data_IF_540545675643
#
_entry.id   IF_540545675643
#
_cell.length_a   1.000
_cell.length_b   1.000
_cell.length_c   1.000
_cell.angle_alpha   90.00
_cell.angle_beta   90.00
_cell.angle_gamma   90.00
#
_symmetry.space_group_name_H-M   'P 1'
#
loop_
_entity.id
_entity.type
_entity.pdbx_description
1 polymer ?
#
# COMPACT_ATOMS: atom_id res chain seq x y z
N UNK A 1 -16.86 -20.32 5.88
CA UNK A 1 -15.46 -20.06 5.17
C UNK A 1 -14.74 -21.05 5.30
N UNK A 2 -14.28 -21.72 4.65
CA UNK A 2 -13.33 -22.71 4.88
C UNK A 2 -12.63 -22.85 6.06
N UNK A 3 -11.92 -23.83 6.57
CA UNK A 3 -11.23 -23.58 7.79
C UNK A 3 -9.81 -23.61 7.31
N UNK A 4 -9.47 -23.79 6.27
CA UNK A 4 -8.46 -23.55 5.70
C UNK A 4 -8.13 -21.93 5.23
N UNK A 5 -8.79 -21.37 5.23
CA UNK A 5 -9.07 -19.57 4.96
C UNK A 5 -8.53 -18.88 6.24
N UNK A 6 -8.37 -19.80 7.20
CA UNK A 6 -8.12 -19.29 8.43
C UNK A 6 -6.82 -19.04 8.93
N UNK A 7 -6.41 -20.27 8.00
CA UNK A 7 -4.35 -20.65 8.15
C UNK A 7 -3.70 -19.65 7.32
N UNK A 8 -2.89 -19.35 7.67
CA UNK A 8 -1.44 -18.91 7.03
C UNK A 8 -0.05 -18.92 8.08
N UNK A 9 0.77 -19.18 7.49
CA UNK A 9 2.67 -19.29 7.76
C UNK A 9 2.80 -17.77 7.40
N UNK A 10 3.51 -17.31 8.55
CA UNK A 10 4.22 -15.92 8.44
C UNK A 10 6.15 -16.27 8.37
N UNK A 11 6.30 -15.88 7.24
CA UNK A 11 7.77 -16.10 6.82
C UNK A 11 8.37 -14.61 6.70
N UNK A 12 9.36 -15.01 7.78
CA UNK A 12 10.23 -13.61 8.38
C UNK A 12 10.97 -13.41 7.10
N UNK A 13 11.09 -12.38 6.35
CA UNK A 13 12.14 -11.72 5.31
C UNK A 13 12.66 -10.78 5.65
N UNK A 14 14.23 -10.89 5.80
CA UNK A 14 15.03 -9.89 6.00
C UNK A 14 15.12 -8.68 5.41
N UNK A 15 15.13 -7.60 5.08
CA UNK A 15 15.35 -5.95 5.05
C UNK A 15 16.63 -5.84 4.23
N UNK A 16 17.47 -6.46 4.64
CA UNK A 16 19.17 -6.55 3.78
C UNK A 16 19.67 -5.03 4.21
N UNK A 17 19.18 -4.53 5.48
CA UNK A 17 19.91 -3.33 5.73
C UNK A 17 19.86 -3.55 7.22
N UNK A 18 20.99 -3.03 7.85
CA UNK A 18 21.00 -3.52 9.71
C UNK A 18 21.09 -4.96 9.87
N UNK A 19 21.42 -5.20 11.62
CA UNK A 19 21.66 -6.12 11.97
C UNK A 19 20.28 -7.30 12.24
N UNK A 20 20.91 -8.44 11.44
CA UNK A 20 20.70 -9.76 11.67
C UNK A 20 19.78 -9.96 12.81
N UNK A 21 20.47 -9.62 14.34
CA UNK A 21 19.87 -10.10 15.26
C UNK A 21 18.46 -9.52 16.01
N UNK A 22 18.32 -8.02 15.20
CA UNK A 22 17.36 -7.14 15.47
C UNK A 22 16.14 -7.69 14.83
N UNK A 23 15.04 -8.15 15.42
CA UNK A 23 13.29 -8.81 14.98
C UNK A 23 12.84 -7.57 14.46
N UNK A 24 12.90 -6.22 14.40
CA UNK A 24 12.42 -5.04 13.66
C UNK A 24 12.65 -4.81 12.20
N UNK A 25 14.18 -5.52 11.58
CA UNK A 25 14.47 -6.13 10.21
C UNK A 25 14.10 -6.83 9.95
N UNK A 26 13.37 -7.58 9.87
CA UNK A 26 12.56 -8.66 9.48
C UNK A 26 11.18 -8.18 9.13
N UNK A 27 10.23 -8.17 7.84
CA UNK A 27 9.23 -8.17 7.59
C UNK A 27 8.76 -9.40 7.25
N UNK A 28 7.85 -9.70 8.32
CA UNK A 28 6.84 -10.87 8.11
C UNK A 28 5.71 -10.86 6.76
N UNK A 29 5.79 -11.68 5.88
CA UNK A 29 5.12 -11.73 4.61
C UNK A 29 3.98 -13.21 4.95
N UNK A 30 2.59 -12.76 4.94
CA UNK A 30 1.87 -13.63 5.33
C UNK A 30 1.07 -14.67 4.11
N UNK A 31 1.81 -15.72 4.50
CA UNK A 31 1.35 -17.07 3.04
C UNK A 31 0.15 -17.16 3.35
N UNK A 32 -1.02 -17.05 2.46
CA UNK A 32 -2.03 -17.50 2.62
C UNK A 32 -2.69 -18.78 1.46
N UNK A 33 -3.76 -19.72 1.51
CA UNK A 33 -3.89 -20.67 1.03
C UNK A 33 -4.19 -20.03 -1.03
N UNK A 34 -4.19 -20.62 -1.65
CA UNK A 34 -4.50 -21.01 -2.84
C UNK A 34 -6.05 -20.27 -3.24
N UNK A 35 -6.65 -20.79 -2.75
CA UNK A 35 -8.00 -20.44 -2.75
C UNK A 35 -8.52 -19.27 -1.78
N UNK A 36 -7.57 -18.93 -1.10
CA UNK A 36 -7.99 -17.18 -0.60
C UNK A 36 -7.32 -16.36 -1.28
N UNK A 37 -6.19 -16.61 -1.76
CA UNK A 37 -5.65 -16.09 -2.69
C UNK A 37 -6.11 -15.40 -4.15
N UNK A 38 -7.09 -16.11 -4.41
CA UNK A 38 -8.04 -15.98 -5.68
C UNK A 38 -9.47 -15.05 -5.27
N UNK A 39 -9.85 -15.37 -3.87
CA UNK A 39 -10.80 -14.80 -3.21
C UNK A 39 -10.57 -13.06 -2.76
N UNK A 40 -9.30 -13.38 -2.60
CA UNK A 40 -8.60 -11.88 -2.38
C UNK A 40 -8.55 -11.27 -3.37
N UNK A 41 -8.14 -11.13 -4.83
CA UNK A 41 -8.32 -11.02 -6.25
C UNK A 41 -9.78 -10.60 -6.50
N UNK A 42 -10.74 -11.45 -6.50
CA UNK A 42 -11.61 -11.29 -6.80
C UNK A 42 -12.27 -9.72 -6.09
N UNK A 43 -11.98 -10.03 -5.04
CA UNK A 43 -12.41 -8.93 -3.70
C UNK A 43 -12.07 -7.48 -4.19
N UNK A 44 -10.64 -7.79 -4.31
CA UNK A 44 -9.33 -6.18 -5.11
C UNK A 44 -10.16 -6.31 -6.20
N UNK A 45 -10.70 -6.65 -7.47
CA UNK A 45 -10.87 -6.33 -8.41
C UNK A 45 -12.08 -5.52 -8.26
N UNK A 46 -13.55 -6.42 -7.00
CA UNK A 46 -14.92 -5.71 -7.07
C UNK A 46 -14.64 -4.35 -6.54
N UNK A 47 -13.61 -4.13 -5.66
CA UNK A 47 -13.40 -2.76 -5.02
C UNK A 47 -12.73 -1.60 -5.92
N UNK A 48 -12.16 -2.13 -6.86
CA UNK A 48 -11.80 -0.82 -7.65
C UNK A 48 -12.53 -0.65 -8.52
N UNK A 49 -13.19 -1.33 -8.57
CA UNK A 49 -14.78 -0.83 -9.93
C UNK A 49 -15.45 0.22 -9.42
N UNK A 50 -15.23 0.34 -7.68
CA UNK A 50 -16.57 1.10 -6.99
C UNK A 50 -15.50 2.11 -6.31
N UNK A 51 -14.28 1.90 -6.25
CA UNK A 51 -13.65 3.36 -5.57
C UNK A 51 -12.48 3.80 -6.55
N UNK A 52 -12.71 5.05 -6.60
CA UNK A 52 -12.05 6.03 -7.58
C UNK A 52 -10.37 6.34 -5.99
N UNK A 53 -9.28 5.93 -6.78
CA UNK A 53 -8.02 6.88 -6.13
C UNK A 53 -7.64 8.30 -6.75
N UNK A 54 -7.03 8.89 -5.78
CA UNK A 54 -6.39 10.41 -6.38
C UNK A 54 -5.28 10.03 -7.74
N UNK A 55 -5.50 10.75 -8.72
CA UNK A 55 -4.75 11.04 -10.05
C UNK A 55 -3.15 10.90 -9.03
N UNK A 56 -3.17 11.57 -7.99
CA UNK A 56 -1.43 11.59 -7.08
C UNK A 56 -1.31 10.19 -6.62
N UNK A 57 -2.37 8.91 -7.19
CA UNK A 57 -1.83 8.05 -6.22
C UNK A 57 -0.88 7.03 -7.61
N UNK A 58 0.27 6.70 -7.53
CA UNK A 58 1.29 6.28 -8.22
C UNK A 58 1.33 4.67 -7.64
N UNK A 59 1.43 4.39 -6.29
CA UNK A 59 1.48 3.09 -5.96
C UNK A 59 0.28 2.18 -5.74
N UNK A 60 0.29 0.74 -6.05
CA UNK A 60 -0.19 -0.48 -6.42
C UNK A 60 -1.67 0.04 -7.09
N UNK A 61 -1.36 1.15 -8.08
CA UNK A 61 -2.13 1.60 -9.39
C UNK A 61 -1.86 0.70 -10.68
N UNK A 62 -2.53 -0.20 -11.64
CA UNK A 62 -2.20 -0.51 -12.69
C UNK A 62 -1.79 0.21 -13.62
N UNK A 63 -1.01 0.06 -14.49
CA UNK A 63 -0.43 0.78 -15.38
C UNK A 63 0.01 2.49 -14.81
N UNK A 64 0.68 2.85 -13.42
CA UNK A 64 1.33 3.88 -12.81
C UNK A 64 2.42 3.45 -12.33
N UNK A 65 3.17 3.95 -12.43
CA UNK A 65 4.79 3.48 -12.18
C UNK A 65 5.55 4.78 -11.40
N UNK A 66 6.98 4.64 -10.57
CA UNK A 66 7.62 5.67 -10.63
C UNK A 66 8.01 6.76 -10.93
N UNK A 67 7.89 6.18 -12.78
CA UNK A 67 8.86 6.96 -13.09
C UNK A 67 8.05 8.73 -13.63
N UNK A 68 7.03 8.43 -13.80
CA UNK A 68 6.46 9.47 -13.11
C UNK A 68 6.22 10.95 -12.65
N UNK A 69 6.27 10.10 -11.37
CA UNK A 69 6.24 11.56 -10.66
C UNK A 69 7.97 11.83 -10.15
N UNK A 70 8.57 10.76 -10.66
CA UNK A 70 10.22 10.96 -10.78
C UNK A 70 10.70 12.11 -11.30
N UNK A 71 10.11 11.98 -12.95
CA UNK A 71 9.70 12.60 -13.66
C UNK A 71 9.27 14.29 -13.41
N UNK A 72 8.46 14.05 -13.14
CA UNK A 72 7.30 15.47 -12.51
C UNK A 72 8.48 16.24 -11.13
N UNK A 73 8.78 15.28 -10.19
CA UNK A 73 9.55 16.01 -9.62
C UNK A 73 11.24 16.78 -10.12
N UNK A 74 11.60 15.95 -11.45
CA UNK A 74 13.07 16.31 -12.14
C UNK A 74 12.25 18.22 -12.75
N UNK A 75 11.31 18.21 -13.71
CA UNK A 75 10.44 19.09 -14.59
C UNK A 75 10.51 20.06 -13.40
N UNK A 76 10.02 19.87 -12.23
CA UNK A 76 9.67 20.62 -10.65
C UNK A 76 11.31 21.78 -10.50
N UNK A 77 12.10 21.17 -10.15
CA UNK A 77 13.75 21.31 -10.06
C UNK A 77 14.40 22.02 -10.97
N UNK A 78 14.22 22.14 -12.05
CA UNK A 78 14.91 22.74 -13.37
C UNK A 78 13.88 23.77 -13.44
N UNK A 79 12.34 24.10 -14.07
CA UNK A 79 11.81 24.95 -13.58
C UNK A 79 12.08 25.99 -12.76
N UNK A 80 12.39 25.49 -11.29
CA UNK A 80 12.91 26.46 -10.13
C UNK A 80 13.92 27.32 -10.45
N UNK A 81 15.36 26.16 -10.79
CA UNK A 81 16.84 26.56 -10.66
C UNK A 81 16.37 27.68 -12.22
N UNK A 82 16.06 27.81 -13.17
CA UNK A 82 15.76 28.73 -14.36
C UNK A 82 15.06 29.45 -13.51
N UNK A 83 14.52 29.89 -12.76
CA UNK A 83 13.86 31.45 -12.04
C UNK A 83 14.64 31.61 -11.21
N UNK A 84 15.33 31.04 -10.71
CA UNK A 84 16.07 31.15 -9.36
C UNK A 84 15.33 31.21 -8.25
N UNK A 85 14.31 30.36 -8.46
CA UNK A 85 13.42 30.37 -6.53
C UNK A 85 13.71 29.37 -5.80
N UNK A 86 13.49 29.60 -4.63
CA UNK A 86 13.56 28.46 -3.97
C UNK A 86 12.80 27.27 -4.05
N UNK A 87 12.92 26.01 -3.79
CA UNK A 87 12.12 24.67 -4.10
C UNK A 87 12.20 23.89 -3.02
N UNK A 88 11.42 23.25 -2.08
CA UNK A 88 11.92 22.43 -0.96
C UNK A 88 10.55 21.44 -1.32
N UNK A 89 10.90 20.02 -1.02
CA UNK A 89 10.28 18.76 -0.88
C UNK A 89 10.27 18.43 0.18
N UNK A 90 9.46 17.84 0.89
CA UNK A 90 8.91 17.08 2.15
C UNK A 90 9.05 15.64 1.43
N UNK A 91 9.47 14.87 2.62
CA UNK A 91 9.36 13.28 2.33
C UNK A 91 8.84 12.36 3.18
N UNK A 92 7.54 11.77 2.88
CA UNK A 92 6.53 10.78 4.25
C UNK A 92 6.83 10.11 3.74
N UNK A 93 7.23 8.93 4.92
CA UNK A 93 7.46 7.62 5.20
C UNK A 93 7.06 7.00 6.14
N UNK A 94 6.07 6.00 6.14
CA UNK A 94 4.70 5.41 6.91
C UNK A 94 5.86 4.03 7.69
N UNK A 95 6.08 4.11 9.00
CA UNK A 95 6.66 3.00 9.80
C UNK A 95 5.64 1.98 9.52
N UNK A 96 5.26 1.12 9.08
CA UNK A 96 4.57 -0.46 8.93
C UNK A 96 3.36 -0.14 8.83
N UNK A 97 2.78 0.74 7.57
CA UNK A 97 2.40 0.88 6.95
C UNK A 97 1.49 -0.05 7.37
N UNK A 98 1.21 -1.55 6.72
CA UNK A 98 0.26 -2.51 6.70
C UNK A 98 -0.03 -3.40 8.22
N UNK A 99 0.89 -2.94 9.46
CA UNK A 99 0.64 -3.46 10.35
C UNK A 99 0.03 -2.28 11.40
N UNK A 100 0.05 -1.18 10.91
CA UNK A 100 -0.47 0.27 11.96
C UNK A 100 -1.67 0.36 11.69
N UNK A 101 -2.59 0.42 10.16
CA UNK A 101 -4.01 0.76 10.29
C UNK A 101 -4.83 -0.01 10.90
N UNK A 102 -5.42 0.65 12.14
CA UNK A 102 -6.57 0.30 12.71
C UNK A 102 -7.40 -0.50 11.98
N UNK A 103 -8.35 -1.76 12.15
CA UNK A 103 -9.63 -2.56 11.22
C UNK A 103 -10.57 -1.08 10.87
N UNK A 104 -11.12 -0.27 12.32
CA UNK A 104 -11.80 0.66 11.87
C UNK A 104 -12.03 1.40 11.03
N UNK A 105 -10.46 1.29 10.90
CA UNK A 105 -10.41 3.09 9.83
C UNK A 105 -10.51 1.84 8.34
N UNK A 106 -10.73 0.86 8.00
CA UNK A 106 -10.34 -0.03 7.34
C UNK A 106 -12.43 0.07 7.24
N UNK A 107 -12.85 -0.14 7.86
CA UNK A 107 -14.06 -0.93 7.64
C UNK A 107 -14.77 1.00 7.37
N UNK A 108 -14.59 2.10 7.80
CA UNK A 108 -14.99 3.95 7.66
C UNK A 108 -14.69 3.62 6.32
N UNK A 109 -13.08 3.38 6.09
CA UNK A 109 -12.89 4.16 4.67
C UNK A 109 -13.85 3.47 3.39
N UNK A 110 -14.40 1.71 3.98
CA UNK A 110 -15.47 1.16 2.83
C UNK A 110 -16.77 1.65 3.27
N UNK A 111 -17.13 1.58 4.17
CA UNK A 111 -18.47 2.45 4.45
C UNK A 111 -18.70 4.04 3.40
N UNK A 112 -17.27 4.60 3.66
CA UNK A 112 -17.67 6.22 3.00
C UNK A 112 -17.87 5.51 1.37
N UNK A 113 -17.18 5.18 1.13
CA UNK A 113 -17.15 3.68 -0.57
C UNK A 113 -18.84 3.66 -0.80
N UNK A 114 -19.85 3.35 0.37
CA UNK A 114 -20.88 2.68 0.02
C UNK A 114 -20.66 1.38 -0.13
N UNK A 115 -19.34 0.81 0.21
CA UNK A 115 -18.84 -0.74 0.33
C UNK A 115 -19.50 -1.45 1.05
N UNK A 116 -20.15 -2.73 0.55
CA UNK A 116 -20.86 -3.58 1.63
C UNK A 116 -19.55 -3.71 3.11
N UNK A 117 -20.21 -3.53 4.38
CA UNK A 117 -19.22 -4.14 5.90
C UNK A 117 -19.87 -5.04 6.24
N UNK A 118 -19.01 -6.01 7.07
CA UNK A 118 -19.65 -7.28 8.07
C UNK A 118 -21.11 -6.86 8.74
N UNK A 119 -21.58 -7.82 7.97
CA UNK A 119 -23.57 -7.64 8.87
C UNK A 119 -22.89 -7.79 10.51
N UNK A 120 -23.59 -6.72 11.52
CA UNK A 120 -23.08 -6.86 12.90
C UNK A 120 -23.90 -7.91 13.20
#
# INVERSE_FOLDING_TARGET
MPDQWRLSIITPVHKGKWSVQDCGNYRGIKVTSHTMKLFERIIDTRIRQECTVSDSQYGFEPGRGTIDPIFTSRILMEKHREKNMPLHFLFLDLQKAFDCVPKEMIWWALRSKLLPTPIQ
#
